data_IF_489386001458
#
_entry.id   IF_489386001458
#
_cell.length_a   1.000
_cell.length_b   1.000
_cell.length_c   1.000
_cell.angle_alpha   90.00
_cell.angle_beta   90.00
_cell.angle_gamma   90.00
#
_symmetry.space_group_name_H-M   'P 1'
#
loop_
_entity.id
_entity.type
_entity.pdbx_description
1 polymer ?
#
# COMPACT_ATOMS: atom_id res chain seq x y z
N UNK A 1 22.22 76.12 15.50
CA UNK A 1 22.49 75.01 14.51
C UNK A 1 22.82 73.86 15.42
N UNK A 2 22.20 73.20 15.65
CA UNK A 2 22.42 71.71 14.89
C UNK A 2 23.72 71.37 14.28
N UNK A 3 24.33 69.87 15.45
CA UNK A 3 23.12 68.62 15.90
C UNK A 3 24.30 67.80 16.22
N UNK A 4 23.72 66.98 17.21
CA UNK A 4 24.69 65.84 17.50
C UNK A 4 24.06 64.39 17.04
N UNK A 5 24.32 63.58 16.49
CA UNK A 5 23.58 62.31 16.20
C UNK A 5 24.83 61.19 16.48
N UNK A 6 25.16 60.11 17.21
CA UNK A 6 25.60 58.97 17.70
C UNK A 6 25.34 57.72 16.75
N UNK A 7 26.14 57.49 15.95
CA UNK A 7 26.18 56.08 15.60
C UNK A 7 26.03 55.14 16.08
N UNK A 8 24.93 54.42 17.10
CA UNK A 8 25.02 53.48 17.57
C UNK A 8 23.91 52.92 17.24
N UNK A 9 24.18 52.06 16.02
CA UNK A 9 22.84 51.14 15.30
C UNK A 9 23.53 50.38 14.30
N UNK A 10 24.73 49.65 14.97
CA UNK A 10 25.32 48.20 13.96
C UNK A 10 25.84 47.49 15.08
N UNK A 11 25.04 46.87 16.35
CA UNK A 11 25.38 46.15 17.00
C UNK A 11 24.05 44.99 17.73
N UNK A 12 23.03 45.83 17.19
CA UNK A 12 21.42 45.28 17.62
C UNK A 12 21.03 44.19 16.28
N UNK A 13 21.82 44.42 14.91
CA UNK A 13 21.19 43.83 13.77
C UNK A 13 22.07 42.05 13.81
N UNK A 14 23.15 41.95 14.26
CA UNK A 14 23.70 40.88 14.63
C UNK A 14 23.47 40.09 15.62
N UNK A 15 22.88 40.49 16.51
CA UNK A 15 21.93 39.64 17.57
C UNK A 15 20.39 39.00 17.03
N UNK A 16 19.93 39.50 16.11
CA UNK A 16 18.78 39.00 15.67
C UNK A 16 18.91 38.00 14.82
N UNK A 17 20.24 37.73 13.84
CA UNK A 17 20.61 36.49 13.02
C UNK A 17 20.98 35.40 13.31
N UNK A 18 21.29 35.55 15.06
CA UNK A 18 21.66 34.43 15.68
C UNK A 18 20.49 33.38 16.32
N UNK A 19 19.38 34.22 16.49
CA UNK A 19 18.44 33.20 17.45
C UNK A 19 17.08 32.66 16.33
N UNK A 20 17.78 32.32 14.81
CA UNK A 20 16.99 31.57 13.77
C UNK A 20 17.71 30.67 14.00
N UNK A 21 18.34 30.18 14.57
CA UNK A 21 19.53 28.67 14.39
C UNK A 21 18.70 27.55 15.13
N UNK A 22 18.49 26.72 14.47
CA UNK A 22 17.69 25.71 14.68
C UNK A 22 16.60 25.27 15.90
N UNK A 23 15.48 25.64 15.27
CA UNK A 23 14.75 24.89 15.99
C UNK A 23 14.28 23.45 14.28
N UNK A 24 15.11 22.82 14.62
CA UNK A 24 15.25 21.51 13.93
C UNK A 24 13.93 21.03 14.19
N UNK A 25 12.63 20.76 14.55
CA UNK A 25 11.71 19.66 14.15
C UNK A 25 12.60 18.45 14.03
N UNK A 26 12.67 17.82 14.61
CA UNK A 26 12.88 16.16 14.84
C UNK A 26 11.39 16.17 13.91
N UNK A 27 11.41 16.04 12.52
CA UNK A 27 9.74 15.13 12.53
C UNK A 27 10.48 13.78 12.43
N UNK A 28 9.43 13.04 13.16
CA UNK A 28 9.97 11.71 13.75
C UNK A 28 8.90 11.19 12.15
N UNK A 29 9.92 10.42 11.04
CA UNK A 29 9.34 10.20 10.02
C UNK A 29 8.40 9.35 10.77
N UNK A 30 7.72 9.18 10.30
CA UNK A 30 6.96 7.52 10.20
C UNK A 30 7.09 6.67 10.27
N UNK A 31 7.57 5.48 10.50
CA UNK A 31 7.97 3.98 9.79
C UNK A 31 7.20 3.68 9.14
N UNK A 32 7.61 3.99 7.48
CA UNK A 32 6.67 3.45 5.96
C UNK A 32 6.22 1.90 6.87
N UNK A 33 5.43 1.52 6.18
CA UNK A 33 5.08 -0.09 6.04
C UNK A 33 4.91 -0.67 4.61
N UNK A 34 6.27 -0.50 3.88
CA UNK A 34 6.35 -0.91 2.54
C UNK A 34 5.53 -1.72 1.48
N UNK A 35 5.59 -2.64 2.50
CA UNK A 35 4.75 -4.60 1.44
C UNK A 35 4.41 -4.63 2.75
N UNK A 36 3.76 -5.95 1.94
CA UNK A 36 3.41 -7.54 3.04
C UNK A 36 4.90 -7.72 4.54
N UNK A 37 4.14 -7.86 5.28
CA UNK A 37 4.98 -7.77 6.79
C UNK A 37 5.70 -6.20 7.12
N UNK A 38 5.41 -5.29 6.12
CA UNK A 38 6.15 -4.22 6.68
C UNK A 38 7.62 -4.44 6.25
N UNK A 39 8.74 -3.17 6.78
CA UNK A 39 9.47 -3.01 6.53
C UNK A 39 10.49 -4.18 6.51
N UNK A 40 11.94 -4.68 5.52
CA UNK A 40 12.38 -5.74 5.20
C UNK A 40 11.29 -7.08 5.10
N UNK A 41 10.18 -7.39 5.68
CA UNK A 41 9.22 -8.24 5.68
C UNK A 41 9.21 -8.53 6.53
N UNK A 42 9.82 -8.45 8.03
CA UNK A 42 10.39 -9.00 9.04
C UNK A 42 8.24 -8.82 9.83
N UNK A 43 7.84 -8.35 9.83
CA UNK A 43 6.09 -8.04 10.61
C UNK A 43 6.89 -7.43 11.95
N UNK A 44 7.89 -6.46 11.93
CA UNK A 44 8.26 -5.92 13.37
C UNK A 44 8.36 -4.76 13.08
N UNK A 45 7.53 -3.67 13.69
CA UNK A 45 7.74 -2.32 13.96
C UNK A 45 9.01 -2.04 14.83
N UNK A 46 9.22 -1.00 14.76
CA UNK A 46 10.18 -0.04 15.68
C UNK A 46 9.85 0.93 16.56
N UNK A 47 9.62 0.48 17.51
CA UNK A 47 9.06 0.71 19.35
C UNK A 47 8.04 -0.50 19.42
N UNK A 48 6.63 0.53 20.38
CA UNK A 48 5.71 -0.18 21.10
C UNK A 48 4.22 -0.02 20.54
N UNK A 49 3.97 -1.14 20.04
CA UNK A 49 2.46 -1.04 19.93
C UNK A 49 1.28 -1.56 21.37
N UNK A 50 0.70 -1.08 21.06
CA UNK A 50 -0.85 -1.55 22.20
C UNK A 50 -0.84 -2.89 22.37
N UNK A 51 -0.37 -3.42 23.21
CA UNK A 51 -0.26 -4.72 23.10
C UNK A 51 -2.23 -5.68 23.88
N UNK A 52 -3.28 -4.41 24.11
CA UNK A 52 -4.47 -4.26 24.26
C UNK A 52 -5.08 -2.76 23.68
N UNK A 53 -5.84 -3.12 22.95
CA UNK A 53 -7.05 -1.99 22.96
C UNK A 53 -8.77 -2.15 22.95
N UNK A 54 -9.40 -1.59 23.18
CA UNK A 54 -11.04 -1.03 23.43
C UNK A 54 -11.48 -0.29 22.46
N UNK A 55 -12.53 -0.30 22.10
CA UNK A 55 -13.90 0.24 20.74
C UNK A 55 -13.44 1.87 21.10
N UNK A 56 -12.96 2.16 22.55
CA UNK A 56 -13.33 3.77 23.02
C UNK A 56 -11.89 4.59 22.61
N UNK A 57 -10.75 3.39 22.10
CA UNK A 57 -9.23 4.04 21.56
C UNK A 57 -9.31 3.70 20.18
N UNK A 58 -10.12 3.04 19.66
CA UNK A 58 -10.57 3.17 17.96
C UNK A 58 -10.86 4.59 17.37
N UNK A 59 -9.88 5.44 17.07
CA UNK A 59 -9.65 6.42 15.71
C UNK A 59 -11.17 6.92 15.02
N UNK A 60 -11.21 5.72 14.26
CA UNK A 60 -11.94 5.44 12.86
C UNK A 60 -12.17 4.44 12.47
N UNK A 61 -13.44 3.76 11.91
CA UNK A 61 -13.78 2.66 11.01
C UNK A 61 -14.23 3.06 9.88
N UNK A 62 -14.04 1.95 8.86
CA UNK A 62 -14.69 2.25 7.50
C UNK A 62 -15.32 0.69 6.92
N UNK A 63 -16.09 0.70 6.30
CA UNK A 63 -16.11 -0.43 5.55
C UNK A 63 -16.11 -0.64 4.36
N UNK A 64 -15.20 -1.44 4.44
CA UNK A 64 -14.63 -1.65 3.01
C UNK A 64 -15.79 -2.44 1.85
N UNK A 65 -15.63 -2.46 0.51
CA UNK A 65 -16.75 -3.11 -0.26
C UNK A 65 -15.76 -4.14 -0.58
N UNK A 66 -16.72 -5.41 -0.52
CA UNK A 66 -16.51 -6.91 -0.47
C UNK A 66 -16.20 -7.19 0.79
N UNK A 67 -14.64 -8.14 0.33
CA UNK A 67 -13.70 -8.84 1.42
C UNK A 67 -12.40 -8.62 1.18
N UNK A 68 -12.06 -8.40 2.30
CA UNK A 68 -10.22 -7.85 1.79
C UNK A 68 -9.45 -8.89 2.93
N UNK A 69 -8.92 -9.56 2.46
CA UNK A 69 -7.56 -10.06 3.45
C UNK A 69 -5.96 -9.77 2.96
N UNK A 70 -6.13 -8.41 2.38
CA UNK A 70 -5.19 -7.95 2.12
C UNK A 70 -4.48 -7.14 3.31
N UNK A 71 -3.21 -7.35 3.70
CA UNK A 71 -2.57 -6.28 4.65
C UNK A 71 -2.57 -4.90 4.19
N UNK A 72 -3.00 -3.82 4.95
CA UNK A 72 -2.49 -2.52 4.62
C UNK A 72 -1.18 -1.79 4.70
N UNK A 73 -1.13 -1.13 3.56
CA UNK A 73 0.36 -0.60 3.08
C UNK A 73 0.09 0.63 3.79
N UNK A 74 1.39 1.33 4.40
CA UNK A 74 1.51 2.86 4.55
C UNK A 74 2.36 3.22 4.11
N UNK A 75 2.52 4.52 3.28
CA UNK A 75 3.43 5.54 2.90
C UNK A 75 2.83 7.07 3.74
N UNK A 76 3.55 7.77 4.44
CA UNK A 76 3.05 8.82 5.06
C UNK A 76 1.65 8.54 5.38
N UNK A 77 0.80 9.54 5.35
CA UNK A 77 -0.65 9.16 5.50
C UNK A 77 -1.78 8.67 5.24
N UNK A 78 -1.17 7.89 3.68
CA UNK A 78 -1.65 6.96 3.04
C UNK A 78 -2.06 5.81 3.10
N UNK A 79 -3.03 5.02 3.49
CA UNK A 79 -2.96 3.70 3.61
C UNK A 79 -3.65 3.08 2.25
N UNK A 80 -2.95 2.12 1.96
CA UNK A 80 -3.09 1.53 0.14
C UNK A 80 -3.41 -0.14 0.78
N UNK A 81 -4.49 -0.67 0.19
CA UNK A 81 -5.15 -1.68 0.53
C UNK A 81 -6.16 -2.74 -0.35
N UNK A 82 -6.32 -3.89 -0.43
CA UNK A 82 -7.19 -4.63 -1.73
C UNK A 82 -8.23 -5.30 -0.86
N UNK A 83 -9.47 -4.94 -1.39
CA UNK A 83 -10.93 -5.64 -1.52
C UNK A 83 -11.26 -6.66 -2.15
N UNK A 84 -12.27 -7.15 -1.85
CA UNK A 84 -13.08 -8.06 -3.76
C UNK A 84 -14.62 -7.96 -3.11
N UNK A 85 -15.48 -8.10 -4.31
CA UNK A 85 -16.81 -8.76 -3.86
C UNK A 85 -16.87 -9.80 -4.96
N UNK A 86 -16.55 -11.06 -4.75
CA UNK A 86 -16.98 -12.07 -5.49
C UNK A 86 -18.53 -11.86 -6.21
N UNK A 87 -19.45 -11.65 -5.65
CA UNK A 87 -20.92 -11.71 -5.99
C UNK A 87 -21.27 -10.58 -7.43
N UNK A 88 -20.28 -9.24 -7.18
CA UNK A 88 -20.16 -8.27 -8.55
C UNK A 88 -19.09 -8.59 -9.23
N UNK A 89 -18.05 -9.90 -8.91
CA UNK A 89 -17.06 -10.41 -9.90
C UNK A 89 -16.15 -8.80 -10.28
N UNK A 90 -15.59 -7.96 -8.51
CA UNK A 90 -15.06 -7.26 -9.13
C UNK A 90 -14.15 -6.76 -7.72
N UNK A 91 -13.05 -6.49 -7.99
CA UNK A 91 -11.94 -6.37 -7.12
C UNK A 91 -11.70 -4.80 -6.92
N UNK A 92 -11.27 -4.28 -5.89
CA UNK A 92 -11.41 -2.92 -5.59
C UNK A 92 -9.46 -2.49 -5.31
N UNK A 93 -9.13 -1.84 -5.28
CA UNK A 93 -7.62 -1.18 -4.73
C UNK A 93 -7.96 0.50 -3.76
N UNK A 94 -7.76 0.75 -2.70
CA UNK A 94 -8.42 1.84 -2.19
C UNK A 94 -7.20 2.06 -1.78
N UNK A 95 -7.08 3.52 -1.73
CA UNK A 95 -6.11 4.59 -0.72
C UNK A 95 -7.37 5.45 0.17
N UNK A 96 -6.55 5.11 1.51
CA UNK A 96 -7.49 5.59 2.68
C UNK A 96 -6.37 6.92 2.89
N UNK A 97 -6.58 7.74 4.07
CA UNK A 97 -6.97 8.76 4.54
C UNK A 97 -5.96 7.64 6.52
N UNK A 98 -5.56 8.08 6.77
CA UNK A 98 -4.82 7.68 7.89
C UNK A 98 -5.10 8.34 9.00
N UNK A 99 -5.22 9.54 9.00
CA UNK A 99 -5.80 10.31 10.33
C UNK A 99 -7.15 10.18 9.71
N UNK A 100 -8.37 10.17 9.56
CA UNK A 100 -9.52 10.13 9.45
C UNK A 100 -10.54 9.23 8.88
N UNK A 101 -9.59 8.58 8.08
CA UNK A 101 -10.66 6.99 6.69
C UNK A 101 -11.24 7.43 6.27
N UNK A 102 -10.94 8.72 5.26
CA UNK A 102 -11.58 8.78 4.38
C UNK A 102 -11.01 8.42 2.79
N UNK A 103 -12.05 7.88 1.90
CA UNK A 103 -11.46 7.06 1.00
C UNK A 103 -10.91 8.66 0.06
N UNK A 104 -9.71 8.55 0.06
CA UNK A 104 -9.31 9.37 -1.12
C UNK A 104 -9.09 9.08 -2.51
N UNK A 105 -8.86 7.84 -3.11
CA UNK A 105 -9.32 7.31 -4.18
C UNK A 105 -10.08 5.30 -3.92
N UNK A 106 -10.68 4.89 -4.80
CA UNK A 106 -10.64 3.58 -5.37
C UNK A 106 -10.54 3.37 -6.91
N UNK A 107 -10.07 2.39 -7.45
CA UNK A 107 -9.84 1.64 -8.49
C UNK A 107 -11.21 0.36 -8.21
N UNK A 108 -11.61 0.07 -9.46
CA UNK A 108 -11.96 -1.17 -9.43
C UNK A 108 -11.79 -1.98 -10.85
N UNK A 109 -11.67 -3.17 -11.11
CA UNK A 109 -11.13 -4.09 -11.73
C UNK A 109 -11.95 -5.25 -11.94
N UNK A 110 -12.89 -5.16 -13.10
CA UNK A 110 -13.70 -6.65 -13.24
C UNK A 110 -12.86 -7.63 -13.74
N UNK A 111 -13.19 -8.77 -13.18
CA UNK A 111 -12.76 -10.14 -13.34
C UNK A 111 -13.27 -11.56 -13.19
N UNK A 112 -12.90 -12.41 -13.75
CA UNK A 112 -13.62 -14.38 -13.85
C UNK A 112 -13.17 -14.29 -12.79
N UNK A 113 -14.30 -15.00 -11.37
CA UNK A 113 -14.44 -15.85 -10.17
C UNK A 113 -13.75 -16.94 -10.62
N UNK A 114 -13.14 -17.60 -9.74
CA UNK A 114 -13.04 -19.14 -10.24
C UNK A 114 -13.26 -19.76 -8.78
N UNK A 115 -13.19 -21.14 -8.31
CA UNK A 115 -13.11 -21.59 -6.89
C UNK A 115 -11.60 -21.79 -6.61
N UNK A 116 -11.68 -21.06 -5.33
CA UNK A 116 -10.55 -20.65 -4.33
C UNK A 116 -10.74 -21.70 -2.82
N UNK A 117 -9.78 -21.62 -2.63
CA UNK A 117 -9.84 -22.55 -0.57
C UNK A 117 -9.81 -20.94 -0.21
N UNK A 118 -10.68 -21.90 0.92
CA UNK A 118 -11.69 -21.24 2.00
C UNK A 118 -11.79 -20.21 2.65
N UNK A 119 -9.84 -20.49 3.10
CA UNK A 119 -8.96 -19.36 3.81
C UNK A 119 -8.31 -18.10 2.96
N UNK A 120 -8.82 -18.30 1.51
CA UNK A 120 -8.37 -16.97 0.55
C UNK A 120 -9.64 -16.72 0.28
N UNK A 121 -9.27 -15.60 -0.45
CA UNK A 121 -10.45 -14.31 -0.73
C UNK A 121 -9.77 -13.94 -2.43
N UNK A 122 -10.61 -13.38 -2.87
CA UNK A 122 -9.96 -12.28 -4.54
C UNK A 122 -9.02 -11.16 -3.95
N UNK A 123 -9.30 -11.10 -2.85
CA UNK A 123 -8.24 -9.78 -2.44
C UNK A 123 -7.02 -10.64 -1.38
N UNK A 124 -6.67 -11.93 -1.25
CA UNK A 124 -5.66 -12.04 -0.87
C UNK A 124 -4.08 -11.35 -0.52
N UNK A 125 -3.73 -10.57 -2.01
CA UNK A 125 -2.90 -10.21 -2.09
C UNK A 125 -2.56 -8.82 -1.34
N UNK A 126 -1.42 -8.44 -1.05
CA UNK A 126 -1.04 -7.67 -0.33
C UNK A 126 -0.39 -6.05 -1.17
N UNK A 127 -1.10 -4.71 -1.77
CA UNK A 127 0.01 -4.16 -2.11
C UNK A 127 1.52 -4.13 -1.36
N UNK A 128 2.43 -3.40 -2.68
CA UNK A 128 3.85 -2.86 -2.50
C UNK A 128 3.59 -1.60 -2.66
N UNK A 129 4.44 -0.33 -1.83
CA UNK A 129 4.81 0.93 -1.80
C UNK A 129 5.85 1.34 -1.68
N UNK A 130 6.33 2.41 -2.29
CA UNK A 130 7.23 2.94 -2.60
C UNK A 130 7.31 5.05 -2.17
N UNK A 131 8.58 5.64 -2.15
CA UNK A 131 8.09 7.01 -2.77
C UNK A 131 7.45 7.63 -3.37
N UNK A 132 7.16 6.67 -4.38
CA UNK A 132 6.46 7.56 -5.87
C UNK A 132 5.07 6.77 -6.00
N UNK A 133 5.64 5.15 -5.82
CA UNK A 133 3.87 4.49 -6.63
C UNK A 133 3.34 3.52 -5.64
N UNK A 134 2.31 3.35 -5.83
CA UNK A 134 1.22 1.98 -5.65
C UNK A 134 1.46 0.36 -6.27
N UNK A 135 1.73 -0.69 -6.09
CA UNK A 135 2.20 -1.66 -6.73
C UNK A 135 1.20 -2.38 -5.98
N UNK A 136 -0.15 -2.58 -6.99
CA UNK A 136 -0.08 -4.22 -7.06
C UNK A 136 -0.44 -5.31 -8.19
N UNK A 137 -0.83 -6.45 -7.57
CA UNK A 137 -1.37 -7.53 -8.61
C UNK A 137 -2.84 -8.16 -8.23
N UNK A 138 -3.11 -8.78 -9.47
CA UNK A 138 -4.04 -9.97 -8.90
C UNK A 138 -4.42 -10.88 -10.20
N UNK A 139 -4.67 -11.81 -10.02
CA UNK A 139 -4.75 -12.70 -10.61
C UNK A 139 -6.69 -13.44 -11.01
N UNK A 140 -7.19 -13.44 -12.12
CA UNK A 140 -8.11 -14.72 -12.68
C UNK A 140 -7.78 -15.33 -13.38
N UNK A 141 -8.68 -16.39 -14.46
CA UNK A 141 -8.33 -17.70 -15.22
C UNK A 141 -7.69 -16.78 -16.00
N UNK A 142 -8.24 -16.07 -16.62
CA UNK A 142 -7.69 -15.40 -18.21
C UNK A 142 -6.62 -14.56 -17.95
N UNK A 143 -6.36 -14.01 -16.57
CA UNK A 143 -5.34 -13.30 -16.75
C UNK A 143 -4.44 -12.75 -15.44
N UNK A 144 -3.22 -12.68 -15.47
CA UNK A 144 -2.64 -12.07 -14.00
C UNK A 144 -2.07 -10.73 -14.57
N UNK A 145 -2.12 -9.66 -13.26
CA UNK A 145 -2.39 -7.69 -13.54
C UNK A 145 -1.18 -7.67 -12.36
N UNK A 146 -0.03 -6.95 -13.01
CA UNK A 146 0.91 -6.53 -12.13
C UNK A 146 0.93 -4.82 -12.68
N UNK A 147 0.31 -3.97 -12.06
CA UNK A 147 0.22 -2.70 -12.33
C UNK A 147 0.90 -1.80 -11.30
N UNK A 148 1.13 -0.32 -11.65
CA UNK A 148 1.85 0.57 -10.42
C UNK A 148 0.71 1.92 -10.95
N UNK A 149 0.29 2.42 -9.67
CA UNK A 149 -0.04 4.10 -9.88
C UNK A 149 -0.04 5.05 -9.03
N UNK A 150 0.33 6.00 -9.18
CA UNK A 150 0.94 7.21 -8.48
C UNK A 150 0.35 6.99 -7.25
N UNK A 151 0.42 8.03 -5.96
CA UNK A 151 0.06 8.21 -4.98
C UNK A 151 -1.27 8.78 -5.11
N UNK A 152 -1.52 9.51 -5.54
CA UNK A 152 -2.66 10.32 -6.24
C UNK A 152 -4.05 8.98 -7.04
N UNK A 153 -3.30 7.91 -7.31
CA UNK A 153 -4.44 6.92 -7.76
C UNK A 153 -4.40 6.97 -9.83
N UNK A 154 -3.18 7.67 -9.87
CA UNK A 154 -3.07 7.76 -11.58
C UNK A 154 -2.33 6.67 -11.74
N UNK A 155 -2.79 5.83 -12.95
CA UNK A 155 -2.18 4.67 -13.27
C UNK A 155 -0.87 5.01 -14.10
N UNK A 156 0.33 4.54 -14.07
CA UNK A 156 1.40 5.23 -14.08
C UNK A 156 1.95 3.80 -15.17
N UNK A 157 1.81 2.55 -14.99
CA UNK A 157 1.79 1.44 -16.39
C UNK A 157 1.31 0.22 -15.55
N UNK A 158 0.60 -0.63 -16.43
CA UNK A 158 0.75 -2.46 -15.90
C UNK A 158 0.96 -3.24 -17.22
N UNK A 159 0.93 -4.62 -16.30
CA UNK A 159 1.35 -5.63 -17.42
C UNK A 159 0.47 -6.62 -17.27
N UNK A 160 0.23 -7.15 -18.11
CA UNK A 160 -0.58 -8.33 -17.94
C UNK A 160 0.95 -9.98 -18.34
N UNK A 161 0.57 -10.39 -17.26
CA UNK A 161 1.64 -11.62 -17.27
C UNK A 161 0.69 -13.28 -17.46
N UNK A 162 0.03 -12.99 -18.53
CA UNK A 162 -1.11 -14.01 -19.03
C UNK A 162 -1.65 -15.01 -17.96
N UNK A 163 -2.85 -16.09 -18.26
CA UNK A 163 -3.25 -16.57 -17.13
C UNK A 163 -2.84 -17.29 -16.12
N UNK A 164 -3.89 -17.22 -15.45
CA UNK A 164 -3.86 -18.22 -13.84
C UNK A 164 -4.55 -19.45 -13.58
N UNK A 165 -3.96 -20.28 -12.87
CA UNK A 165 -4.47 -21.28 -12.60
C UNK A 165 -4.38 -21.84 -10.87
N UNK A 166 -4.91 -21.74 -10.15
CA UNK A 166 -4.01 -22.36 -8.52
C UNK A 166 -6.09 -22.84 -8.34
N UNK A 167 -5.42 -23.92 -7.18
CA UNK A 167 -6.72 -24.63 -6.52
C UNK A 167 -6.93 -23.42 -4.92
N UNK A 168 -5.84 -22.62 -4.79
CA UNK A 168 -5.80 -21.98 -3.38
C UNK A 168 -5.99 -20.82 -3.67
N UNK A 169 -6.43 -20.18 -5.20
CA UNK A 169 -6.49 -18.55 -5.36
C UNK A 169 -5.06 -18.07 -5.84
N UNK A 170 -5.02 -17.07 -5.54
CA UNK A 170 -4.20 -15.86 -6.18
C UNK A 170 -3.91 -14.72 -4.66
N UNK A 171 -2.89 -14.86 -3.87
CA UNK A 171 -2.15 -14.40 -3.01
C UNK A 171 -0.86 -14.12 -3.38
N UNK A 172 -0.04 -14.21 -3.86
CA UNK A 172 1.06 -13.45 -4.24
C UNK A 172 0.98 -12.00 -3.90
N UNK A 173 1.84 -11.29 -3.01
CA UNK A 173 2.45 -9.85 -2.80
C UNK A 173 3.52 -9.07 -3.95
N UNK A 174 3.31 -8.55 -4.82
CA UNK A 174 4.68 -7.32 -5.07
C UNK A 174 6.02 -7.36 -4.05
N UNK A 175 7.15 -7.01 -4.52
CA UNK A 175 8.09 -6.72 -3.66
C UNK A 175 9.27 -5.24 -4.78
N UNK A 176 9.22 -4.37 -4.00
CA UNK A 176 10.31 -3.57 -5.32
C UNK A 176 11.57 -3.23 -3.97
N UNK A 177 12.32 -3.59 -5.02
CA UNK A 177 13.84 -3.39 -4.72
C UNK A 177 14.38 -2.88 -5.71
N UNK A 178 15.13 -1.84 -5.10
CA UNK A 178 15.55 -0.96 -6.24
C UNK A 178 14.68 -0.45 -7.09
N UNK A 179 14.98 -0.53 -8.66
CA UNK A 179 14.38 -0.19 -9.54
C UNK A 179 13.49 -1.34 -10.48
N UNK A 180 13.38 -2.30 -9.35
CA UNK A 180 12.76 -3.64 -9.82
C UNK A 180 11.14 -3.58 -8.80
N UNK A 181 10.07 -4.83 -9.82
CA UNK A 181 8.83 -4.99 -9.04
C UNK A 181 8.99 -6.27 -9.61
N UNK A 182 9.25 -7.01 -8.39
CA UNK A 182 9.15 -8.63 -8.60
C UNK A 182 7.97 -8.87 -7.92
N UNK A 183 7.46 -10.02 -8.76
CA UNK A 183 6.23 -10.48 -8.41
C UNK A 183 6.14 -12.08 -8.33
N UNK A 184 6.38 -12.85 -7.70
CA UNK A 184 6.48 -14.71 -7.49
C UNK A 184 5.02 -15.27 -8.11
N UNK A 185 4.95 -15.51 -9.40
CA UNK A 185 3.98 -16.09 -10.52
C UNK A 185 4.05 -17.49 -9.99
N UNK A 186 3.41 -18.09 -8.42
CA UNK A 186 3.56 -19.64 -8.50
C UNK A 186 1.85 -19.99 -8.49
N UNK A 187 2.29 -20.77 -9.61
CA UNK A 187 0.69 -21.48 -10.09
C UNK A 187 0.50 -23.04 -10.66
N UNK A 188 -0.02 -24.02 -10.88
CA UNK A 188 -0.15 -25.19 -11.38
C UNK A 188 0.28 -25.18 -13.04
N UNK A 189 1.25 -26.14 -13.16
CA UNK A 189 2.25 -26.21 -14.15
C UNK A 189 0.95 -26.21 -15.57
N UNK A 190 1.20 -25.32 -16.73
CA UNK A 190 0.33 -25.07 -17.93
C UNK A 190 -0.04 -26.94 -18.16
N UNK A 191 -1.06 -27.16 -18.69
CA UNK A 191 -1.43 -28.55 -19.02
C UNK A 191 -1.08 -28.34 -20.58
N UNK A 192 0.27 -28.90 -20.65
CA UNK A 192 1.29 -29.39 -22.02
C UNK A 192 0.07 -30.06 -22.76
N UNK A 193 -1.00 -30.74 -22.67
CA UNK A 193 -1.27 -32.19 -23.38
C UNK A 193 -2.70 -32.27 -23.47
N UNK A 194 -3.21 -30.64 -22.90
CA UNK A 194 -5.21 -30.77 -23.08
C UNK A 194 -5.29 -31.09 -22.22
N UNK A 195 -7.21 -30.48 -21.41
CA UNK A 195 -7.40 -31.48 -20.22
C UNK A 195 -7.03 -32.75 -19.94
N UNK A 196 -6.66 -33.10 -18.55
CA UNK A 196 -6.59 -34.62 -17.91
C UNK A 196 -8.10 -34.72 -17.26
N UNK A 197 -8.91 -35.62 -17.99
CA UNK A 197 -9.56 -36.33 -17.39
C UNK A 197 -9.83 -36.20 -15.64
N UNK A 198 -10.89 -35.94 -14.84
CA UNK A 198 -10.40 -35.65 -13.25
C UNK A 198 -10.14 -37.17 -12.90
N UNK A 199 -8.97 -37.70 -11.99
CA UNK A 199 -9.51 -38.66 -11.43
C UNK A 199 -10.47 -38.62 -10.06
N UNK A 200 -11.58 -39.10 -9.96
CA UNK A 200 -12.32 -39.03 -9.01
C UNK A 200 -11.68 -39.66 -7.53
N UNK A 201 -11.47 -38.86 -6.57
CA UNK A 201 -11.35 -38.89 -5.23
C UNK A 201 -12.85 -39.22 -4.62
#
# INVERSE_FOLDING_TARGET
MLGFRRFVLSRIVLQFAFLVGALSANIVESQEWDRFRGPNGSGVIAGNAPAAWTDQELLWKIKLPGQGHSSPVIWGKRIFLMSADETAAQQYVLCVNADDGSVLWQKEFSFSTYHIHTLSSFASTTPAVDAEHVYVAWASPDKTMLMAFDHNGEEVWQRELGEFDSQHGFGTSPIVYGDLVILCKQQKKPDRDGPRTPTSF
#
